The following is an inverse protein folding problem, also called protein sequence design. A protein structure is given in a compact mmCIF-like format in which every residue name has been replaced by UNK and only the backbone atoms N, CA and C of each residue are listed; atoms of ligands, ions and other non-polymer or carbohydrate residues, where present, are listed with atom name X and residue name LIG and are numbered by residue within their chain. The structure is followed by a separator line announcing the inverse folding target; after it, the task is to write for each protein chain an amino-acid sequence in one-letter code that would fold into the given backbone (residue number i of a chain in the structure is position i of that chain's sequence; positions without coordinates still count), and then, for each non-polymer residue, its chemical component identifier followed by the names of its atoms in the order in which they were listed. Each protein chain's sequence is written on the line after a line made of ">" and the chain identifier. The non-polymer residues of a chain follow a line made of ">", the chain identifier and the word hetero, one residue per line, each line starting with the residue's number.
data_IF_337961472199
#
_entry.id   IF_337961472199
#
_cell.length_a   1.000
_cell.length_b   1.000
_cell.length_c   1.000
_cell.angle_alpha   90.00
_cell.angle_beta   90.00
_cell.angle_gamma   90.00
#
_symmetry.space_group_name_H-M   'P 1'
#
loop_
_entity.id
_entity.type
_entity.pdbx_description
1 polymer ?
#
# COMPACT_ATOMS: atom_id res chain seq x y z
N UNK A 1 -17.37 -10.21 3.08
CA UNK A 1 -15.97 -10.60 2.47
C UNK A 1 -15.53 -9.92 1.12
N UNK A 2 -14.67 -9.09 1.32
CA UNK A 2 -13.75 -8.40 0.71
C UNK A 2 -13.15 -9.22 -0.94
N UNK A 3 -12.88 -10.58 -1.27
CA UNK A 3 -12.73 -11.40 -2.04
C UNK A 3 -13.54 -10.83 -3.29
N UNK A 4 -13.29 -10.78 -4.66
CA UNK A 4 -13.58 -10.90 -5.51
C UNK A 4 -14.47 -9.67 -5.80
N UNK A 5 -14.17 -8.57 -5.18
CA UNK A 5 -14.94 -7.00 -5.55
C UNK A 5 -13.41 -6.25 -5.41
N UNK A 6 -13.97 -5.12 -5.99
CA UNK A 6 -13.08 -4.04 -6.53
C UNK A 6 -12.26 -3.45 -5.08
N UNK A 7 -11.23 -3.45 -4.92
CA UNK A 7 -10.05 -3.03 -3.74
C UNK A 7 -10.53 -1.64 -3.33
N UNK A 8 -10.80 -1.44 -2.45
CA UNK A 8 -10.79 -0.27 -1.96
C UNK A 8 -9.93 0.65 -1.89
N UNK A 9 -10.31 1.87 -2.53
CA UNK A 9 -9.23 2.82 -2.86
C UNK A 9 -8.74 3.26 -1.66
N UNK A 10 -7.14 3.95 -1.69
CA UNK A 10 -6.78 4.66 -0.57
C UNK A 10 -5.66 5.51 -0.59
N UNK A 11 -5.35 6.93 -0.67
CA UNK A 11 -4.00 7.40 -0.44
C UNK A 11 -3.70 7.23 0.85
N UNK A 12 -1.97 6.95 0.98
CA UNK A 12 -1.81 6.75 2.09
C UNK A 12 -0.01 7.89 1.65
N UNK A 13 0.58 8.28 2.77
CA UNK A 13 1.92 8.55 2.50
C UNK A 13 2.79 7.71 2.80
N UNK A 14 3.80 7.80 1.63
CA UNK A 14 5.13 6.68 1.58
C UNK A 14 6.15 7.14 1.64
N UNK A 15 7.32 6.36 2.41
CA UNK A 15 8.73 5.93 2.33
C UNK A 15 8.97 5.39 0.51
N UNK A 16 9.67 6.63 -0.19
CA UNK A 16 10.07 5.95 -1.36
C UNK A 16 11.82 5.70 -1.34
N UNK A 17 12.35 4.49 -1.91
CA UNK A 17 13.53 4.18 -2.69
C UNK A 17 14.78 5.02 -1.73
N UNK A 18 14.78 6.44 -2.15
CA UNK A 18 15.33 7.93 -1.97
C UNK A 18 15.07 8.60 -1.00
N UNK A 19 14.14 7.84 0.42
CA UNK A 19 14.01 8.59 1.20
C UNK A 19 13.26 9.52 1.49
N UNK A 20 12.46 9.77 0.30
CA UNK A 20 11.53 10.46 -0.28
C UNK A 20 10.06 10.40 0.50
N UNK A 21 9.51 11.84 1.00
CA UNK A 21 7.80 10.98 0.94
C UNK A 21 7.31 11.38 0.03
N UNK A 22 6.09 10.68 -0.35
CA UNK A 22 5.18 11.24 -1.51
C UNK A 22 3.76 10.17 -0.95
N UNK A 23 2.74 11.13 -1.41
CA UNK A 23 1.23 10.66 -1.35
C UNK A 23 1.51 9.29 -2.33
N UNK A 24 0.91 8.20 -2.22
CA UNK A 24 0.15 6.95 -3.47
C UNK A 24 -0.92 7.15 -3.58
N UNK A 25 -1.68 6.51 -4.55
CA UNK A 25 -3.15 5.81 -4.62
C UNK A 25 -3.21 4.82 -5.22
N UNK A 26 -3.82 4.19 -4.71
CA UNK A 26 -3.74 2.68 -4.74
C UNK A 26 -4.33 2.49 -6.38
N UNK A 27 -5.40 3.16 -6.88
CA UNK A 27 -5.61 3.87 -8.16
C UNK A 27 -4.37 3.80 -9.19
N UNK A 28 -3.44 4.39 -8.43
CA UNK A 28 -2.40 4.74 -9.64
C UNK A 28 -1.34 3.53 -10.13
N UNK A 29 -1.82 2.45 -9.44
CA UNK A 29 -1.54 0.94 -10.11
C UNK A 29 -2.07 0.49 -11.01
N UNK A 30 -3.55 1.08 -11.65
CA UNK A 30 -3.84 0.43 -12.65
C UNK A 30 -3.07 -0.26 -13.65
N UNK A 31 -3.89 -1.40 -14.04
CA UNK A 31 -3.33 -2.15 -15.20
C UNK A 31 -1.88 -2.98 -14.63
N UNK A 32 -1.76 -3.23 -13.54
CA UNK A 32 -0.30 -3.96 -12.91
C UNK A 32 -1.27 -4.98 -11.95
N UNK A 33 -0.66 -5.92 -11.50
CA UNK A 33 -0.94 -6.77 -10.62
C UNK A 33 -0.17 -6.45 -9.41
N UNK A 34 -1.02 -5.92 -8.32
CA UNK A 34 -0.53 -5.64 -6.66
C UNK A 34 -0.91 -6.63 -5.96
N UNK A 35 -0.02 -6.35 -5.13
CA UNK A 35 0.38 -7.16 -3.59
C UNK A 35 -0.14 -5.96 -2.16
N UNK A 36 -0.67 -6.31 -1.58
CA UNK A 36 -0.99 -5.14 -0.48
C UNK A 36 -0.68 -6.55 0.84
N UNK A 37 0.46 -6.15 1.57
CA UNK A 37 0.55 -6.60 2.69
C UNK A 37 0.63 -5.66 4.25
N UNK A 38 -0.20 -5.98 5.41
CA UNK A 38 0.19 -5.04 6.55
C UNK A 38 0.86 -6.17 7.18
N UNK A 39 1.74 -5.21 8.10
CA UNK A 39 2.44 -6.20 9.16
C UNK A 39 1.89 -5.12 10.67
N UNK A 40 2.08 -5.49 11.66
CA UNK A 40 1.58 -5.19 13.12
C UNK A 40 2.22 -3.81 13.41
N UNK A 41 3.21 -3.61 13.51
CA UNK A 41 3.97 -2.04 13.90
C UNK A 41 6.13 -2.60 13.50
N UNK A 42 6.17 -1.30 13.44
CA UNK A 42 7.81 -1.61 12.96
C UNK A 42 8.53 -1.47 14.50
N UNK A 43 9.57 -2.32 14.21
CA UNK A 43 10.51 -1.80 15.49
C UNK A 43 10.16 -3.21 16.44
N UNK A 44 9.27 -4.09 16.21
CA UNK A 44 8.90 -5.06 17.38
C UNK A 44 9.36 -6.38 17.83
N UNK A 45 9.77 -6.80 18.86
CA UNK A 45 10.72 -8.06 18.75
C UNK A 45 9.63 -9.21 18.21
N UNK A 46 10.89 -9.86 17.52
CA UNK A 46 10.80 -11.27 16.78
C UNK A 46 11.19 -12.73 17.30
#
# INVERSE_FOLDING_TARGET
>A
MLVTKIAPDFTATTVMPDNSFKDITLSDFRGKKVVLFFYPLDFTFV
#
